data_IF_496792944389
#
_entry.id   IF_496792944389
#
_cell.length_a   1.000
_cell.length_b   1.000
_cell.length_c   1.000
_cell.angle_alpha   90.00
_cell.angle_beta   90.00
_cell.angle_gamma   90.00
#
_symmetry.space_group_name_H-M   'P 1'
#
loop_
_entity.id
_entity.type
_entity.pdbx_description
1 polymer ?
#
# COMPACT_ATOMS: atom_id res chain seq x y z
N UNK A 1 13.21 -13.61 11.60
CA UNK A 1 11.19 -12.78 11.56
C UNK A 1 11.23 -11.48 11.82
N UNK A 2 10.33 -10.96 10.71
CA UNK A 2 10.43 -9.68 11.26
C UNK A 2 9.51 -8.93 12.51
N UNK A 3 10.53 -8.61 13.27
CA UNK A 3 9.55 -8.39 14.58
C UNK A 3 8.35 -6.58 13.96
N UNK A 4 7.15 -7.07 14.78
CA UNK A 4 6.40 -5.91 14.37
C UNK A 4 6.69 -4.51 15.20
N UNK A 5 7.07 -3.88 14.52
CA UNK A 5 7.56 -2.04 15.16
C UNK A 5 7.00 -1.68 15.97
N UNK A 6 7.90 -1.23 17.35
CA UNK A 6 7.44 -0.69 18.34
C UNK A 6 8.15 0.60 18.96
N UNK A 7 8.65 0.99 18.09
CA UNK A 7 9.34 2.41 18.02
C UNK A 7 9.43 2.88 16.50
N UNK A 8 9.74 4.60 16.70
CA UNK A 8 9.45 5.20 15.66
C UNK A 8 10.55 4.85 14.66
N UNK A 9 11.63 4.59 15.23
CA UNK A 9 12.96 4.07 13.94
C UNK A 9 12.58 2.86 13.44
N UNK A 10 12.16 1.90 14.43
CA UNK A 10 11.34 0.73 14.05
C UNK A 10 10.47 0.57 12.53
N UNK A 11 9.47 1.51 13.18
CA UNK A 11 8.46 2.02 11.81
C UNK A 11 8.78 2.48 10.85
N UNK A 12 9.80 3.73 10.82
CA UNK A 12 10.23 3.94 9.87
C UNK A 12 11.19 3.53 8.93
N UNK A 13 12.09 2.40 9.74
CA UNK A 13 12.73 1.22 9.05
C UNK A 13 12.09 0.11 8.60
N UNK A 14 11.15 -0.07 8.66
CA UNK A 14 10.06 -0.93 7.81
C UNK A 14 9.32 -0.53 7.06
N UNK A 15 9.03 0.65 7.39
CA UNK A 15 8.46 1.61 5.58
C UNK A 15 9.34 1.53 4.40
N UNK A 16 10.49 1.85 5.07
CA UNK A 16 11.34 2.43 4.01
C UNK A 16 12.31 1.42 3.38
N UNK A 17 12.41 0.17 4.30
CA UNK A 17 12.60 -1.33 3.78
C UNK A 17 11.43 -1.87 2.96
N UNK A 18 10.43 -2.34 3.18
CA UNK A 18 9.09 -2.61 2.34
C UNK A 18 9.34 -1.68 0.91
N UNK A 19 9.09 -0.60 1.11
CA UNK A 19 8.83 0.18 -0.16
C UNK A 19 9.98 -0.19 -0.73
N UNK A 20 11.21 0.31 -0.75
CA UNK A 20 12.44 0.01 -1.27
C UNK A 20 12.42 -1.20 -2.40
N UNK A 21 12.07 -2.47 -1.21
CA UNK A 21 11.86 -3.36 -2.10
C UNK A 21 11.09 -3.96 -3.09
N UNK A 22 9.59 -2.98 -2.81
CA UNK A 22 8.63 -3.48 -3.72
C UNK A 22 8.62 -2.70 -4.96
N UNK A 23 9.06 -1.39 -5.00
CA UNK A 23 9.24 -0.18 -6.10
C UNK A 23 10.46 -1.12 -6.83
N UNK A 24 11.25 -1.67 -6.38
CA UNK A 24 12.15 -2.95 -7.18
C UNK A 24 11.63 -3.82 -7.99
N UNK A 25 10.92 -4.60 -7.29
CA UNK A 25 10.00 -5.66 -8.10
C UNK A 25 9.10 -4.90 -8.94
N UNK A 26 8.40 -4.12 -8.94
CA UNK A 26 7.72 -3.43 -9.60
C UNK A 26 8.14 -3.32 -11.16
N UNK A 27 9.63 -2.55 -10.78
CA UNK A 27 10.37 -1.98 -12.40
C UNK A 27 10.92 -3.12 -12.64
N UNK A 28 10.50 -4.32 -12.10
CA UNK A 28 11.15 -5.08 -13.02
C UNK A 28 9.99 -5.96 -13.97
N UNK A 29 9.18 -5.12 -14.04
CA UNK A 29 7.14 -6.00 -14.71
C UNK A 29 6.92 -4.73 -15.48
N UNK A 30 7.27 -5.23 -16.88
CA UNK A 30 6.97 -4.83 -18.10
C UNK A 30 5.71 -3.87 -18.34
N UNK A 31 5.27 -2.81 -18.55
CA UNK A 31 4.68 -2.09 -18.75
C UNK A 31 3.42 -2.50 -19.44
N UNK A 32 3.83 -3.30 -20.47
CA UNK A 32 2.90 -3.75 -21.53
C UNK A 32 1.90 -4.80 -20.67
N UNK A 33 2.77 -5.38 -19.27
CA UNK A 33 2.15 -6.56 -18.41
C UNK A 33 1.09 -6.05 -16.86
N UNK A 34 1.76 -4.37 -16.99
CA UNK A 34 1.10 -3.82 -16.04
C UNK A 34 -0.68 -3.72 -15.29
N UNK A 35 -1.06 -4.08 -16.79
CA UNK A 35 -2.72 -3.74 -16.70
C UNK A 35 -3.64 -5.26 -16.95
N UNK A 36 -3.11 -5.90 -16.95
CA UNK A 36 -3.30 -7.54 -16.89
C UNK A 36 -3.98 -8.02 -15.74
N UNK A 37 -5.16 -7.78 -15.47
CA UNK A 37 -5.51 -8.81 -14.74
C UNK A 37 -5.98 -10.16 -14.30
N UNK A 38 -4.63 -10.35 -14.00
CA UNK A 38 -4.17 -11.88 -13.85
C UNK A 38 -3.61 -12.17 -12.21
N UNK A 39 -3.60 -10.82 -10.92
CA UNK A 39 -3.67 -11.17 -9.92
C UNK A 39 -4.53 -11.40 -8.78
N UNK A 40 -5.03 -12.51 -8.15
CA UNK A 40 -5.76 -12.38 -7.19
C UNK A 40 -6.40 -11.34 -6.44
N UNK A 41 -7.96 -11.23 -6.55
CA UNK A 41 -8.37 -9.40 -5.73
C UNK A 41 -8.29 -9.95 -4.35
N UNK A 42 -9.09 -8.47 -3.70
CA UNK A 42 -9.44 -8.48 -2.52
C UNK A 42 -10.76 -9.50 -2.17
N UNK A 43 -11.49 -9.38 -3.25
CA UNK A 43 -12.77 -9.87 -2.99
C UNK A 43 -12.24 -11.28 -4.21
N UNK A 44 -12.85 -12.77 -3.18
CA UNK A 44 -12.99 -14.10 -3.50
C UNK A 44 -13.12 -14.27 -5.06
N UNK A 45 -12.90 -14.71 -5.82
CA UNK A 45 -12.96 -14.70 -7.18
C UNK A 45 -12.61 -13.87 -8.01
N UNK A 46 -12.42 -12.76 -8.20
CA UNK A 46 -12.41 -11.54 -8.60
C UNK A 46 -10.07 -11.49 -8.92
N UNK A 47 -10.12 -10.89 -10.15
CA UNK A 47 -8.80 -11.14 -10.24
C UNK A 47 -8.53 -9.53 -10.52
N UNK A 48 -7.20 -9.05 -10.80
CA UNK A 48 -6.84 -7.12 -10.46
C UNK A 48 -5.60 -7.54 -11.53
N UNK A 49 -4.98 -6.01 -11.67
CA UNK A 49 -3.76 -5.73 -12.50
C UNK A 49 -2.42 -5.79 -11.35
N UNK A 50 -1.41 -5.51 -11.62
CA UNK A 50 -0.12 -4.58 -11.01
C UNK A 50 -0.68 -3.28 -10.85
N UNK A 51 -1.39 -2.50 -11.71
CA UNK A 51 -2.03 -1.38 -11.36
C UNK A 51 -2.90 -1.19 -10.03
N UNK A 52 -3.73 -1.70 -10.07
CA UNK A 52 -4.78 -2.15 -8.99
C UNK A 52 -3.99 -2.52 -7.91
N UNK A 53 -2.77 -3.45 -7.65
CA UNK A 53 -1.66 -3.13 -6.38
C UNK A 53 -1.27 -1.90 -6.13
N UNK A 54 -0.97 -1.50 -7.20
CA UNK A 54 -0.50 -0.12 -6.68
C UNK A 54 -1.38 1.11 -6.42
N UNK A 55 -2.29 1.02 -7.00
CA UNK A 55 -3.12 2.26 -6.63
C UNK A 55 -4.09 1.53 -5.04
N UNK A 56 -4.41 0.63 -4.80
CA UNK A 56 -4.77 -0.20 -3.29
C UNK A 56 -3.93 0.32 -1.94
N UNK A 57 -2.51 0.47 -1.94
CA UNK A 57 -1.49 0.91 -1.55
C UNK A 57 -1.11 2.57 -1.58
N UNK A 58 -1.74 3.18 -2.77
CA UNK A 58 -1.25 4.46 -2.47
C UNK A 58 -2.94 4.84 -1.74
N UNK A 59 -4.49 3.99 -2.01
CA UNK A 59 -5.11 4.03 -1.16
C UNK A 59 -5.10 4.00 0.75
N UNK A 60 -4.53 3.41 0.70
CA UNK A 60 -4.29 3.06 2.50
C UNK A 60 -3.55 4.08 2.68
N UNK A 61 -2.14 4.55 2.24
CA UNK A 61 -1.26 5.48 2.63
C UNK A 61 -1.91 7.03 2.17
N UNK A 62 -2.85 7.30 1.53
CA UNK A 62 -3.54 8.30 1.62
C UNK A 62 -4.75 8.52 2.84
N UNK A 63 -5.16 6.85 3.53
CA UNK A 63 -5.83 7.23 4.59
C UNK A 63 -5.05 7.85 5.94
N UNK A 64 -4.32 6.72 5.63
CA UNK A 64 -3.18 7.45 6.94
C UNK A 64 -3.08 8.97 7.27
N UNK A 65 -2.47 9.64 5.98
CA UNK A 65 -2.19 11.01 6.26
C UNK A 65 -3.42 11.93 6.28
N UNK A 66 -4.74 10.94 5.66
CA UNK A 66 -6.00 11.65 6.32
C UNK A 66 -6.16 11.83 7.69
N UNK A 67 -6.54 10.67 8.52
CA UNK A 67 -6.21 10.23 9.70
C UNK A 67 -5.67 11.00 10.08
N UNK A 68 -4.06 11.22 10.41
CA UNK A 68 -3.11 11.95 11.29
C UNK A 68 -3.40 13.12 11.14
N UNK A 69 -4.04 13.72 9.58
CA UNK A 69 -4.72 15.09 9.68
C UNK A 69 -5.78 15.59 10.49
N UNK A 70 -6.89 14.91 10.29
CA UNK A 70 -8.01 15.21 11.02
C UNK A 70 -8.05 15.20 12.76
N UNK A 71 -6.71 13.76 13.10
CA UNK A 71 -6.53 13.89 14.24
C UNK A 71 -5.91 15.51 15.15
N UNK A 72 -5.39 15.65 14.32
CA UNK A 72 -3.73 16.71 14.22
C UNK A 72 -4.79 18.26 14.74
N UNK A 73 -5.81 18.20 13.61
CA UNK A 73 -6.78 19.47 13.53
C UNK A 73 -8.14 19.45 14.61
N UNK A 74 -7.95 18.02 15.61
CA UNK A 74 -8.95 17.85 16.81
C UNK A 74 -10.50 17.12 15.83
N UNK A 75 -10.54 16.88 14.74
CA UNK A 75 -11.67 16.46 14.39
C UNK A 75 -11.80 14.93 14.47
N UNK A 76 -13.29 14.71 14.04
CA UNK A 76 -13.82 12.99 14.27
C UNK A 76 -13.19 12.53 13.00
N UNK A 77 -12.74 11.55 13.50
CA UNK A 77 -12.65 10.30 12.15
C UNK A 77 -13.12 9.22 11.68
N UNK A 78 -13.45 9.25 10.60
CA UNK A 78 -14.49 8.15 10.29
C UNK A 78 -13.37 6.78 9.20
N UNK A 79 -13.32 5.75 10.36
CA UNK A 79 -12.52 4.25 10.07
C UNK A 79 -13.54 3.70 9.08
N UNK A 80 -12.71 2.92 8.09
CA UNK A 80 -11.16 2.91 7.65
C UNK A 80 -11.38 4.69 6.68
N UNK A 81 -12.60 4.76 6.51
CA UNK A 81 -13.07 5.78 5.21
C UNK A 81 -14.76 6.41 5.21
N UNK A 82 -15.05 7.43 5.20
CA UNK A 82 -16.17 7.60 4.75
C UNK A 82 -17.21 7.24 4.05
N UNK A 83 -18.31 6.60 4.46
CA UNK A 83 -19.01 6.04 3.74
C UNK A 83 -18.48 4.15 4.01
N UNK A 84 -17.75 3.58 4.21
CA UNK A 84 -17.22 2.40 4.45
C UNK A 84 -16.93 1.86 6.14
N UNK A 85 -16.88 0.67 5.72
CA UNK A 85 -17.04 0.07 7.34
C UNK A 85 -16.11 -1.34 6.87
N UNK A 86 -15.18 -1.54 8.01
CA UNK A 86 -14.14 -2.23 7.97
C UNK A 86 -14.44 -3.86 7.93
N UNK A 87 -15.56 -4.14 7.89
CA UNK A 87 -16.45 -5.19 7.08
C UNK A 87 -16.52 -4.99 5.31
N UNK A 88 -16.24 -4.10 4.83
CA UNK A 88 -16.50 -3.77 3.54
C UNK A 88 -15.01 -3.33 2.72
N UNK A 89 -13.94 -4.05 3.00
CA UNK A 89 -12.54 -3.69 2.89
C UNK A 89 -12.44 -4.05 1.06
N UNK A 90 -13.22 -5.32 0.90
CA UNK A 90 -13.53 -5.27 -0.46
C UNK A 90 -13.88 -4.04 -1.26
N UNK A 91 -14.57 -3.33 -1.20
CA UNK A 91 -15.42 -2.63 -1.41
C UNK A 91 -14.55 -1.37 -1.67
N UNK A 92 -13.84 -1.21 -0.53
CA UNK A 92 -12.97 -0.52 -0.65
C UNK A 92 -11.84 -0.42 -1.32
N UNK A 93 -11.43 -1.48 -1.52
CA UNK A 93 -10.04 -1.72 -2.29
C UNK A 93 -10.68 -1.16 -3.81
N UNK A 94 -11.55 -2.06 -3.96
CA UNK A 94 -12.27 -1.51 -5.57
C UNK A 94 -12.34 -0.21 -5.89
N UNK A 95 -12.52 0.65 -5.02
CA UNK A 95 -12.68 1.98 -4.74
C UNK A 95 -11.40 2.75 -5.26
N UNK A 96 -10.50 2.04 -4.23
CA UNK A 96 -9.17 2.56 -4.66
C UNK A 96 -8.64 2.34 -6.47
N UNK A 97 -8.94 1.69 -6.60
CA UNK A 97 -8.70 1.07 -8.21
C UNK A 97 -9.41 1.75 -9.40
N UNK A 98 -10.74 2.23 -9.20
CA UNK A 98 -11.48 2.97 -9.46
C UNK A 98 -10.50 4.48 -9.85
N UNK A 99 -9.85 5.00 -8.43
CA UNK A 99 -9.88 6.41 -8.19
C UNK A 99 -8.35 6.49 -9.28
N UNK A 100 -7.96 5.10 -9.54
CA UNK A 100 -6.57 5.25 -10.11
C UNK A 100 -6.56 5.23 -11.77
N UNK A 101 -7.86 4.36 -12.29
CA UNK A 101 -7.63 3.46 -12.79
C UNK A 101 -7.10 4.24 -14.75
N UNK A 102 -7.25 5.51 -14.69
CA UNK A 102 -7.33 6.11 -15.75
C UNK A 102 -5.24 6.39 -15.59
N UNK A 103 -4.18 6.20 -14.68
CA UNK A 103 -3.25 6.55 -14.63
C UNK A 103 -2.45 5.86 -15.14
N UNK A 104 -1.21 6.17 -15.61
CA UNK A 104 -0.45 5.03 -15.82
C UNK A 104 0.70 4.03 -15.05
N UNK A 105 1.04 3.32 -15.29
CA UNK A 105 1.76 2.34 -14.35
C UNK A 105 2.87 3.44 -13.82
N UNK A 106 3.80 4.16 -15.11
CA UNK A 106 4.59 4.60 -14.22
C UNK A 106 4.20 6.11 -13.10
N UNK A 107 3.06 6.76 -13.52
CA UNK A 107 2.74 7.66 -12.90
C UNK A 107 2.45 6.95 -11.22
N UNK A 108 1.85 5.87 -11.09
CA UNK A 108 1.32 5.24 -10.25
C UNK A 108 2.41 5.21 -9.09
N UNK A 109 3.48 4.40 -10.00
CA UNK A 109 4.81 4.32 -9.01
C UNK A 109 5.46 5.46 -8.54
N UNK A 110 5.42 6.70 -9.61
CA UNK A 110 5.83 7.85 -8.84
C UNK A 110 4.70 8.13 -7.35
N UNK A 111 3.04 8.38 -7.67
CA UNK A 111 2.36 8.57 -6.76
C UNK A 111 2.25 7.52 -5.14
N UNK A 112 2.80 6.32 -5.50
CA UNK A 112 3.29 5.32 -4.50
C UNK A 112 4.43 6.10 -3.68
N UNK A 113 5.77 6.51 -4.50
CA UNK A 113 6.89 6.64 -3.55
C UNK A 113 6.45 8.37 -3.07
N UNK A 114 5.86 9.17 -3.46
CA UNK A 114 5.75 10.66 -2.77
C UNK A 114 4.64 10.04 -1.54
N UNK A 115 3.59 9.39 -1.71
CA UNK A 115 2.24 9.38 -0.95
C UNK A 115 3.07 8.62 0.30
N UNK A 116 4.10 7.29 0.22
CA UNK A 116 5.29 6.95 1.14
C UNK A 116 5.97 7.95 1.82
N UNK A 117 6.57 8.64 1.46
CA UNK A 117 7.42 9.84 1.79
C UNK A 117 6.78 10.95 2.55
N UNK A 118 5.43 11.66 1.89
CA UNK A 118 4.78 12.47 2.99
C UNK A 118 4.57 11.25 4.41
N UNK A 119 4.36 10.09 4.50
CA UNK A 119 3.86 9.32 5.97
C UNK A 119 5.52 9.53 6.45
N UNK A 120 6.56 8.97 6.07
CA UNK A 120 7.73 9.02 6.66
C UNK A 120 7.88 10.59 6.75
N UNK A 121 8.26 11.70 6.24
CA UNK A 121 8.07 12.70 6.70
C UNK A 121 7.38 13.12 8.05
N UNK A 122 5.54 12.88 8.19
CA UNK A 122 5.05 12.49 9.22
C UNK A 122 5.11 12.06 10.44
N UNK A 123 5.85 10.63 10.17
CA UNK A 123 6.11 9.82 11.37
C UNK A 123 7.20 10.70 12.40
N UNK A 124 8.63 11.01 11.00
CA UNK A 124 9.29 12.00 11.58
C UNK A 124 9.11 12.84 12.52
N UNK A 125 8.00 13.28 12.55
CA UNK A 125 7.53 15.03 13.07
C UNK A 125 6.20 14.25 14.27
N UNK A 126 6.28 13.40 14.60
CA UNK A 126 5.43 12.88 15.53
C UNK A 126 6.70 12.28 17.04
N UNK A 127 6.16 12.71 17.99
CA UNK A 127 6.87 12.37 19.42
C UNK A 127 6.47 10.60 19.40
N UNK A 128 7.71 10.40 20.24
CA UNK A 128 7.52 8.65 20.23
C UNK A 128 6.22 8.12 20.74
N UNK A 129 5.94 8.89 22.13
CA UNK A 129 4.77 9.27 23.02
C UNK A 129 3.50 8.86 22.11
N UNK A 130 3.16 10.01 21.06
CA UNK A 130 2.16 9.88 20.11
C UNK A 130 1.88 8.69 19.40
N UNK A 131 3.20 8.34 18.68
CA UNK A 131 3.08 6.97 18.19
C UNK A 131 3.00 5.93 18.56
N UNK A 132 3.30 5.53 20.30
CA UNK A 132 3.64 4.10 20.68
C UNK A 132 3.04 4.14 22.46
N UNK A 133 2.84 5.53 22.84
CA UNK A 133 3.02 5.76 24.08
C UNK A 133 1.53 5.50 24.87
N UNK A 134 0.51 5.47 23.88
CA UNK A 134 -0.91 5.53 24.46
C UNK A 134 -1.54 4.59 22.79
N UNK A 135 -3.02 4.24 23.64
CA UNK A 135 -3.52 3.49 22.17
C UNK A 135 -4.47 4.91 21.61
N UNK A 136 -4.49 4.69 20.73
CA UNK A 136 -5.14 5.74 19.61
C UNK A 136 -6.23 5.65 18.81
N UNK A 137 -6.69 4.07 18.36
CA UNK A 137 -7.36 3.68 17.86
C UNK A 137 -8.27 2.25 18.94
N UNK A 138 -9.09 2.15 19.48
CA UNK A 138 -9.59 1.01 20.08
C UNK A 138 -7.94 0.52 21.01
N UNK A 139 -7.82 -0.38 20.67
CA UNK A 139 -6.81 -1.08 21.46
C UNK A 139 -5.45 -0.63 21.06
N UNK A 140 -5.15 -0.65 19.56
CA UNK A 140 -4.17 0.02 18.78
C UNK A 140 -3.57 1.44 18.87
N UNK A 141 -2.39 1.06 19.12
CA UNK A 141 -1.69 2.48 18.94
C UNK A 141 -1.25 3.30 17.69
N UNK A 142 -1.34 4.37 17.49
CA UNK A 142 -1.33 5.27 16.32
C UNK A 142 0.12 4.28 14.97
N UNK A 143 0.89 4.21 15.79
CA UNK A 143 2.52 3.49 14.93
C UNK A 143 1.68 2.28 14.15
N UNK A 144 0.91 1.32 15.44
CA UNK A 144 0.32 0.23 14.98
C UNK A 144 -0.61 0.39 13.74
N UNK A 145 -1.45 1.50 13.91
CA UNK A 145 -2.08 1.43 12.76
C UNK A 145 -1.50 2.24 11.56
N UNK A 146 -0.51 2.78 11.77
CA UNK A 146 0.29 3.21 10.69
C UNK A 146 0.83 1.88 9.48
N UNK A 147 1.58 1.24 10.86
CA UNK A 147 2.33 -0.06 10.07
C UNK A 147 1.03 -1.13 9.29
N UNK A 148 0.51 -1.37 9.92
CA UNK A 148 -0.99 -2.02 9.13
C UNK A 148 -1.25 -1.95 8.23
N UNK A 149 -1.41 -0.81 8.05
CA UNK A 149 -1.92 0.41 6.55
C UNK A 149 -0.78 0.81 5.51
N UNK A 150 0.56 0.50 6.06
CA UNK A 150 1.77 0.99 5.17
C UNK A 150 2.71 -0.34 4.84
N UNK A 151 3.72 -0.58 5.75
CA UNK A 151 4.51 -1.65 5.56
C UNK A 151 3.78 -3.10 5.44
N UNK A 152 2.79 -3.48 6.21
CA UNK A 152 1.88 -4.74 6.46
C UNK A 152 1.53 -5.31 5.26
N UNK A 153 0.53 -4.12 4.32
CA UNK A 153 0.35 -4.35 3.01
C UNK A 153 1.05 -4.62 2.03
N UNK A 154 2.26 -3.48 1.88
CA UNK A 154 3.53 -3.60 1.26
C UNK A 154 4.19 -5.30 1.13
N UNK A 155 4.38 -5.50 2.16
CA UNK A 155 5.00 -7.15 2.17
C UNK A 155 3.87 -7.98 1.63
N UNK A 156 2.93 -8.21 1.64
CA UNK A 156 1.44 -8.98 1.04
C UNK A 156 1.49 -9.07 -0.10
N UNK A 157 1.46 -7.54 -0.62
CA UNK A 157 1.42 -7.22 -1.67
C UNK A 157 2.68 -7.31 -2.69
N UNK A 158 3.51 -7.29 -2.19
CA UNK A 158 5.12 -7.94 -2.66
C UNK A 158 5.25 -9.51 -3.09
N UNK A 159 4.48 -10.24 -1.77
CA UNK A 159 4.33 -11.61 -1.88
C UNK A 159 3.94 -11.65 -3.46
N UNK A 160 1.88 -11.41 -3.77
CA UNK A 160 1.47 -11.36 -4.68
C UNK A 160 2.28 -10.80 -6.52
N UNK A 161 3.05 -9.86 -6.13
CA UNK A 161 3.73 -9.42 -7.15
C UNK A 161 4.72 -10.62 -7.69
N UNK A 162 5.72 -11.02 -6.50
CA UNK A 162 6.67 -11.91 -6.54
C UNK A 162 6.47 -13.34 -7.50
N UNK A 163 5.04 -13.82 -7.34
CA UNK A 163 4.29 -14.84 -7.50
C UNK A 163 4.72 -14.06 -9.30
N UNK A 164 3.58 -13.29 -9.52
CA UNK A 164 2.89 -12.60 -10.90
C UNK A 164 4.18 -12.86 -11.77
N UNK A 165 5.37 -12.16 -11.81
CA UNK A 165 7.07 -12.37 -12.00
C UNK A 165 7.05 -13.76 -12.26
N UNK A 166 7.05 -14.40 -11.67
CA UNK A 166 7.41 -15.84 -11.77
C UNK A 166 6.59 -16.00 -12.83
N UNK A 167 5.46 -16.08 -12.92
CA UNK A 167 4.45 -16.99 -14.10
C UNK A 167 4.43 -15.97 -15.24
N UNK A 168 5.04 -14.67 -15.25
CA UNK A 168 5.42 -13.73 -16.48
C UNK A 168 6.08 -14.50 -17.24
N UNK A 169 7.40 -14.54 -16.19
CA UNK A 169 8.81 -15.53 -16.48
C UNK A 169 8.70 -16.55 -17.67
N UNK A 170 7.91 -17.62 -16.80
CA UNK A 170 7.88 -18.73 -17.18
C UNK A 170 6.91 -18.63 -18.40
N UNK A 171 5.96 -17.70 -18.49
CA UNK A 171 4.85 -17.63 -20.02
C UNK A 171 5.89 -16.80 -20.81
N UNK A 172 6.63 -16.11 -21.04
CA UNK A 172 7.87 -15.59 -21.84
C UNK A 172 8.91 -16.28 -22.58
N UNK A 173 8.79 -17.78 -21.60
CA UNK A 173 9.76 -18.90 -22.47
C UNK A 173 8.88 -19.42 -23.72
N UNK A 174 7.65 -18.78 -23.78
CA UNK A 174 6.25 -18.93 -25.25
C UNK A 174 6.07 -18.18 -26.18
N UNK A 175 5.94 -16.43 -26.04
CA UNK A 175 5.79 -15.45 -26.27
C UNK A 175 6.33 -14.44 -26.33
N UNK A 176 7.07 -13.51 -27.18
CA UNK A 176 7.52 -12.33 -27.51
C UNK A 176 6.38 -11.08 -26.70
N UNK A 177 6.15 -10.51 -25.50
CA UNK A 177 5.79 -9.49 -26.05
C UNK A 177 6.70 -8.27 -26.62
N UNK A 178 6.20 -8.01 -27.10
CA UNK A 178 6.83 -7.59 -28.54
C UNK A 178 8.44 -5.92 -28.28
N UNK A 179 9.44 -6.17 -28.51
CA UNK A 179 10.63 -5.21 -28.07
C UNK A 179 10.25 -4.11 -28.82
N UNK A 180 9.79 -3.36 -28.31
CA UNK A 180 9.62 -1.92 -29.08
C UNK A 180 10.50 -0.97 -27.96
#
# INVERSE_FOLDING_TARGET
>A
MSSIPDSKQALLHAIEGSVKKLIKDYREIPVCMSKVNAIEGNIKGTKISVCDTVSYLIGWGNLVLKWCDRDKQGLNIDFPETGYKWNELGNLAQHFHQQHQSKSYQTLLNMLENTTSQILTLIESLPEDKLYGENWYKSYTLGRMIQLNTSSPMKNIRTKIRKFKRQYNQADAHSSCGRD
#
